data_IF_353452042540
#
_entry.id   IF_353452042540
#
_cell.length_a   1.000
_cell.length_b   1.000
_cell.length_c   1.000
_cell.angle_alpha   90.00
_cell.angle_beta   90.00
_cell.angle_gamma   90.00
#
_symmetry.space_group_name_H-M   'P 1'
#
loop_
_entity.id
_entity.type
_entity.pdbx_description
1 polymer ?
#
# COMPACT_ATOMS: atom_id res chain seq x y z
N UNK A 1 23.58 14.52 19.01
CA UNK A 1 23.41 13.69 17.78
C UNK A 1 22.19 13.84 16.71
N UNK A 2 22.24 14.05 15.83
CA UNK A 2 20.87 14.48 15.16
C UNK A 2 20.51 12.70 14.66
N UNK A 3 19.00 13.19 14.42
CA UNK A 3 18.00 12.44 13.49
C UNK A 3 17.53 13.51 13.22
N UNK A 4 17.24 13.43 12.04
CA UNK A 4 16.55 13.85 10.85
C UNK A 4 15.41 14.55 10.92
N UNK A 5 14.38 15.52 10.84
CA UNK A 5 12.95 15.72 10.59
C UNK A 5 12.96 14.48 9.38
N UNK A 6 11.95 13.61 9.73
CA UNK A 6 11.48 13.05 8.34
C UNK A 6 10.41 13.49 7.61
N UNK A 7 10.50 14.28 6.79
CA UNK A 7 9.69 15.01 5.99
C UNK A 7 7.92 13.98 6.12
N UNK A 8 7.05 14.41 7.06
CA UNK A 8 6.41 14.36 6.99
C UNK A 8 5.74 14.33 5.69
N UNK A 9 5.70 13.38 4.62
CA UNK A 9 5.06 13.27 3.37
C UNK A 9 3.38 12.47 3.67
N UNK A 10 2.51 13.64 3.56
CA UNK A 10 0.71 13.47 4.07
C UNK A 10 0.24 12.48 2.76
N UNK A 11 0.56 11.52 2.48
CA UNK A 11 -0.33 10.95 1.45
C UNK A 11 -1.99 10.96 1.90
N UNK A 12 -2.43 11.60 0.99
CA UNK A 12 -3.68 11.26 0.71
C UNK A 12 -4.03 10.21 0.27
N UNK A 13 -5.13 9.20 0.90
CA UNK A 13 -5.66 8.21 0.32
C UNK A 13 -7.15 8.63 -0.04
N UNK A 14 -8.05 8.21 -1.26
CA UNK A 14 -9.43 7.88 -1.24
C UNK A 14 -10.00 7.44 -0.74
N UNK A 15 -11.35 7.38 -0.05
CA UNK A 15 -11.81 6.37 0.79
C UNK A 15 -12.89 5.43 -0.41
N UNK A 16 -13.32 6.10 -1.58
CA UNK A 16 -13.81 5.84 -2.51
C UNK A 16 -13.44 4.78 -3.80
N UNK A 17 -12.10 5.00 -4.05
CA UNK A 17 -11.63 4.42 -4.65
C UNK A 17 -9.55 4.08 -4.46
N UNK A 18 -9.29 2.90 -5.44
CA UNK A 18 -7.65 2.64 -5.32
C UNK A 18 -7.15 4.02 -5.63
N UNK A 19 -6.11 4.43 -5.04
CA UNK A 19 -5.12 5.69 -4.86
C UNK A 19 -3.87 5.13 -5.66
N UNK A 20 -3.61 5.86 -6.78
CA UNK A 20 -1.79 6.01 -7.26
C UNK A 20 -1.05 7.00 -6.86
N UNK A 21 -0.23 5.79 -6.21
CA UNK A 21 1.20 6.48 -4.86
C UNK A 21 2.10 6.20 -5.64
N UNK A 22 3.76 6.64 -6.25
CA UNK A 22 4.76 7.17 -6.36
C UNK A 22 4.88 6.29 -5.11
N UNK A 23 5.96 5.35 -5.69
CA UNK A 23 6.72 4.64 -4.50
C UNK A 23 7.84 5.65 -3.88
N UNK A 24 8.22 6.69 -4.49
CA UNK A 24 9.22 7.66 -3.76
C UNK A 24 7.81 8.57 -2.72
N UNK A 25 6.93 8.61 -3.15
CA UNK A 25 6.20 9.23 -1.85
C UNK A 25 6.07 8.33 -0.11
N UNK A 26 6.23 6.80 -0.74
CA UNK A 26 5.29 6.00 0.08
C UNK A 26 7.66 5.84 0.95
N UNK A 27 8.46 6.33 0.63
CA UNK A 27 9.39 6.01 1.59
C UNK A 27 9.82 5.56 2.71
N UNK A 28 8.89 6.14 3.66
CA UNK A 28 8.38 5.92 5.33
C UNK A 28 7.81 4.68 5.54
N UNK A 29 6.87 4.20 3.99
CA UNK A 29 5.81 3.61 4.19
C UNK A 29 6.78 1.71 4.61
N UNK A 30 6.33 0.36 4.86
CA UNK A 30 6.61 -0.77 4.98
C UNK A 30 5.54 -0.91 3.20
N UNK A 31 6.27 -1.48 2.12
CA UNK A 31 5.69 -1.79 0.83
C UNK A 31 5.71 -2.94 0.91
N UNK A 32 5.01 -4.41 1.21
CA UNK A 32 5.29 -5.82 1.53
C UNK A 32 4.37 -6.35 0.16
N UNK A 33 5.43 -6.97 -0.60
CA UNK A 33 4.82 -8.01 -1.68
C UNK A 33 5.04 -9.41 -1.88
N UNK A 34 3.64 -9.87 -2.27
CA UNK A 34 3.46 -11.20 -2.44
C UNK A 34 3.54 -11.44 -4.29
N UNK A 35 4.39 -12.87 -4.31
CA UNK A 35 4.83 -12.86 -5.85
C UNK A 35 3.81 -13.53 -6.59
N UNK A 36 2.51 -13.35 -6.61
CA UNK A 36 1.39 -13.28 -7.17
C UNK A 36 0.67 -11.88 -8.00
N UNK A 37 0.81 -12.20 -9.05
CA UNK A 37 0.15 -11.30 -10.16
C UNK A 37 -1.23 -11.32 -10.60
N UNK A 38 -1.40 -9.54 -10.40
CA UNK A 38 -3.08 -8.87 -10.36
C UNK A 38 -2.98 -7.98 -11.22
N UNK A 39 -3.74 -8.13 -12.32
CA UNK A 39 -3.56 -7.11 -13.36
C UNK A 39 -2.13 -6.59 -13.91
N UNK A 40 -1.68 -6.01 -14.38
CA UNK A 40 -0.54 -5.76 -15.15
C UNK A 40 0.76 -5.32 -13.40
N UNK A 41 0.32 -5.48 -12.45
CA UNK A 41 1.18 -6.00 -11.09
C UNK A 41 1.09 -6.84 -10.37
N UNK A 42 2.23 -6.66 -8.99
CA UNK A 42 2.18 -7.75 -8.12
C UNK A 42 1.00 -7.50 -7.03
N UNK A 43 0.51 -8.68 -6.41
CA UNK A 43 -0.32 -8.23 -5.10
C UNK A 43 0.68 -7.76 -4.05
N UNK A 44 0.19 -7.29 -3.33
CA UNK A 44 0.52 -6.79 -2.11
C UNK A 44 0.04 -6.16 -0.40
N UNK A 45 0.82 -5.30 -0.26
CA UNK A 45 0.37 -4.58 1.30
C UNK A 45 1.12 -3.27 1.59
N UNK A 46 -0.10 -2.22 1.87
CA UNK A 46 1.16 -1.17 2.55
C UNK A 46 0.76 -1.16 4.00
N UNK A 47 1.83 -0.91 4.40
CA UNK A 47 1.95 -0.32 5.79
C UNK A 47 2.26 1.24 6.36
N UNK A 48 1.91 2.65 6.55
CA UNK A 48 2.12 3.64 7.31
C UNK A 48 3.03 3.72 8.69
N UNK A 49 4.25 4.29 8.58
CA UNK A 49 4.86 4.73 9.42
C UNK A 49 3.63 5.06 10.72
N UNK A 50 2.81 4.18 11.53
CA UNK A 50 1.85 3.86 12.26
C UNK A 50 1.55 2.84 13.02
N UNK A 51 2.17 3.07 13.97
CA UNK A 51 2.45 1.41 15.29
C UNK A 51 1.16 1.04 15.44
N UNK A 52 0.12 1.85 15.61
CA UNK A 52 -1.58 1.69 15.62
C UNK A 52 -2.20 1.16 14.05
N UNK A 53 -1.77 1.79 13.18
CA UNK A 53 -2.19 1.31 11.81
C UNK A 53 -2.56 0.17 11.20
N UNK A 54 -3.29 -0.56 10.54
CA UNK A 54 -3.38 -1.75 9.70
C UNK A 54 -2.63 -1.63 8.82
N UNK A 55 -2.72 -2.70 8.02
CA UNK A 55 -2.16 -3.08 6.68
C UNK A 55 -3.29 -2.70 5.09
N UNK A 56 -3.13 -1.62 4.58
CA UNK A 56 -3.95 -1.51 3.26
C UNK A 56 -3.90 -2.66 2.34
N UNK A 57 -4.70 -3.27 1.57
CA UNK A 57 -4.10 -3.56 0.02
C UNK A 57 -3.84 -3.27 -0.54
N UNK A 58 -2.80 -3.50 -1.56
CA UNK A 58 -1.88 -3.00 -2.67
C UNK A 58 -1.72 -3.80 -3.73
N UNK A 59 -1.64 -2.93 -4.78
CA UNK A 59 -0.75 -3.62 -6.45
C UNK A 59 0.15 -2.59 -6.23
N UNK A 60 1.39 -3.65 -6.82
CA UNK A 60 2.84 -2.83 -6.65
C UNK A 60 3.19 -2.94 -8.63
N UNK A 61 3.12 -1.70 -8.72
CA UNK A 61 3.78 -1.77 -10.58
C UNK A 61 5.00 -1.26 -10.28
N UNK A 62 5.97 -2.81 -10.57
CA UNK A 62 7.47 -2.44 -10.07
C UNK A 62 8.14 -1.40 -11.36
N UNK A 63 7.78 -1.65 -13.02
CA UNK A 63 7.91 -1.19 -13.99
C UNK A 63 8.16 0.41 -13.62
N UNK A 64 6.37 0.94 -13.03
CA UNK A 64 6.12 2.27 -13.08
C UNK A 64 6.89 2.64 -12.23
N UNK A 65 7.26 2.02 -11.13
CA UNK A 65 7.61 2.14 -9.67
C UNK A 65 6.44 3.00 -9.18
N UNK A 66 5.31 2.56 -9.06
CA UNK A 66 4.25 3.30 -8.67
C UNK A 66 3.46 1.99 -7.69
N UNK A 67 2.71 2.17 -6.71
CA UNK A 67 1.95 1.37 -6.06
C UNK A 67 0.70 1.88 -5.79
N UNK A 68 -0.65 1.11 -6.01
CA UNK A 68 -2.13 1.33 -6.28
C UNK A 68 -2.88 0.93 -4.63
N UNK A 69 -2.49 1.63 -3.97
CA UNK A 69 -3.38 1.50 -2.54
C UNK A 69 -4.87 1.43 -2.61
N UNK A 70 -5.16 0.61 -1.76
CA UNK A 70 -6.41 0.69 -1.31
C UNK A 70 -6.60 0.71 -0.30
N UNK A 71 -6.79 2.26 -0.35
CA UNK A 71 -7.53 2.86 1.44
C UNK A 71 -8.89 3.01 1.56
N UNK A 72 -9.58 2.62 0.16
CA UNK A 72 -11.67 2.58 0.61
C UNK A 72 -11.42 1.58 0.93
N UNK A 73 -11.04 0.43 1.89
CA UNK A 73 -11.23 -0.51 2.25
C UNK A 73 -12.20 -0.03 3.16
N UNK A 74 -12.95 -0.78 4.28
CA UNK A 74 -14.08 -0.34 5.04
C UNK A 74 -12.98 -0.23 6.43
N UNK A 75 -12.19 -1.44 6.60
CA UNK A 75 -11.33 -1.43 8.03
C UNK A 75 -9.54 -1.70 7.10
N UNK A 76 -8.38 -1.54 7.63
CA UNK A 76 -7.33 -2.15 7.60
C UNK A 76 -7.08 -3.66 7.90
N UNK A 77 -6.03 -4.63 7.46
CA UNK A 77 -6.02 -5.55 7.77
C UNK A 77 -5.49 -5.63 9.17
N UNK A 78 -5.02 -6.83 9.64
CA UNK A 78 -4.16 -7.18 10.80
C UNK A 78 -2.64 -7.57 10.21
N UNK A 79 -2.58 -8.12 8.98
CA UNK A 79 -1.20 -8.45 8.55
C UNK A 79 -1.58 -8.37 7.01
N UNK A 80 0.22 -8.32 7.02
CA UNK A 80 0.12 -7.99 4.96
C UNK A 80 -0.31 -9.44 4.33
N UNK A 81 -0.39 -10.66 4.94
CA UNK A 81 -0.81 -11.48 3.79
C UNK A 81 -2.45 -11.44 3.64
N UNK A 82 -3.22 -10.96 4.83
CA UNK A 82 -4.74 -10.75 4.80
C UNK A 82 -5.07 -9.84 3.72
N UNK A 83 -4.01 -8.93 3.91
CA UNK A 83 -4.72 -7.43 3.04
C UNK A 83 -3.91 -7.75 1.44
N UNK A 84 -3.16 -9.26 0.77
CA UNK A 84 -2.72 -9.08 0.16
C UNK A 84 -4.20 -10.36 -0.77
N UNK A 85 -4.25 -10.73 0.14
CA UNK A 85 -5.19 -11.88 -0.45
C UNK A 85 -6.54 -11.03 -0.25
N UNK A 86 -6.95 -9.60 0.10
CA UNK A 86 -8.05 -9.18 0.00
C UNK A 86 -7.82 -8.74 -1.62
N UNK A 87 -6.41 -7.97 -2.15
CA UNK A 87 -6.23 -7.54 -3.00
C UNK A 87 -6.40 -8.65 -4.26
N UNK A 88 -5.88 -10.41 -3.56
CA UNK A 88 -6.47 -11.46 -5.03
C UNK A 88 -7.71 -11.36 -5.22
N UNK A 89 -8.19 -11.30 -4.57
CA UNK A 89 -10.20 -11.95 -4.50
C UNK A 89 -10.74 -10.58 -5.22
N UNK A 90 -10.09 -9.00 -5.00
CA UNK A 90 -11.08 -8.23 -5.50
C UNK A 90 -10.44 -7.11 -6.57
N UNK A 91 -8.96 -7.44 -7.08
CA UNK A 91 -8.11 -7.15 -7.62
C UNK A 91 -8.46 -7.29 -9.43
N UNK A 92 -10.28 -7.24 -9.48
CA UNK A 92 -10.90 -7.46 -11.19
C UNK A 92 -11.94 -6.33 -10.85
N UNK A 93 -11.74 -5.18 -10.73
CA UNK A 93 -12.49 -3.73 -11.22
C UNK A 93 -11.71 -3.03 -12.25
#
# INVERSE_FOLDING_TARGET
MQLEKIADIHVKLSSARPTMISQKRLVNWVVWQYPKKVADGLCGAVHPPSATFGWLPAIIYLDKKEVQVHGHVPEPFDSPESAAKHCLANGRS
#
